data_IF_904112275622
#
_entry.id   IF_904112275622
#
_cell.length_a   1.000
_cell.length_b   1.000
_cell.length_c   1.000
_cell.angle_alpha   90.00
_cell.angle_beta   90.00
_cell.angle_gamma   90.00
#
_symmetry.space_group_name_H-M   'P 1'
#
loop_
_entity.id
_entity.type
_entity.pdbx_description
1 polymer ?
#
# COMPACT_ATOMS: atom_id res chain seq x y z
N UNK A 1 14.31 -3.57 15.68
CA UNK A 1 13.33 -3.06 15.88
C UNK A 1 12.27 -3.62 14.50
N UNK A 2 11.06 -3.76 14.87
CA UNK A 2 9.94 -4.86 14.17
C UNK A 2 9.83 -3.82 13.22
N UNK A 3 9.52 -4.51 12.30
CA UNK A 3 8.39 -4.21 11.22
C UNK A 3 6.66 -4.48 10.68
N UNK A 4 5.86 -4.19 10.63
CA UNK A 4 4.37 -4.61 10.52
C UNK A 4 4.21 -4.48 8.84
N UNK A 5 3.34 -5.27 8.72
CA UNK A 5 3.18 -5.45 7.12
C UNK A 5 2.11 -4.95 7.00
N UNK A 6 1.47 -3.98 6.26
CA UNK A 6 -0.04 -3.23 6.24
C UNK A 6 -0.31 -3.30 4.61
N UNK A 7 -1.82 -3.88 4.44
CA UNK A 7 -2.37 -4.05 2.92
C UNK A 7 -3.82 -3.16 2.99
N UNK A 8 -3.78 -2.01 2.39
CA UNK A 8 -4.74 -1.36 2.22
C UNK A 8 -5.53 -1.08 0.43
N UNK A 9 -6.78 -0.89 0.95
CA UNK A 9 -7.46 -0.86 -0.86
C UNK A 9 -8.13 1.15 -0.79
N UNK A 10 -7.22 1.37 -1.70
CA UNK A 10 -7.79 2.97 -1.95
C UNK A 10 -8.35 2.75 -3.59
N UNK A 11 -9.68 3.99 -3.57
CA UNK A 11 -9.71 4.17 -4.72
C UNK A 11 -9.48 5.61 -5.06
N UNK A 12 -9.45 6.08 -6.18
CA UNK A 12 -9.51 7.62 -6.76
C UNK A 12 -9.10 7.43 -8.31
N UNK A 13 -8.86 8.59 -8.67
CA UNK A 13 -9.28 9.23 -10.35
C UNK A 13 -7.63 8.53 -10.64
N UNK A 14 -6.40 8.79 -10.05
CA UNK A 14 -4.98 8.18 -10.40
C UNK A 14 -4.48 7.11 -8.71
N UNK A 15 -3.36 6.73 -9.04
CA UNK A 15 -2.49 6.09 -7.91
C UNK A 15 -2.06 6.93 -7.14
N UNK A 16 -1.71 8.15 -7.52
CA UNK A 16 -1.26 9.13 -6.52
C UNK A 16 -2.38 9.89 -5.79
N UNK A 17 -3.09 10.17 -5.90
CA UNK A 17 -5.08 10.20 -5.21
C UNK A 17 -5.35 9.15 -4.20
N UNK A 18 -5.30 8.35 -4.97
CA UNK A 18 -5.93 7.06 -4.11
C UNK A 18 -4.62 6.78 -2.64
N UNK A 19 -3.46 7.23 -2.76
CA UNK A 19 -2.16 6.76 -1.87
C UNK A 19 -2.31 8.23 -0.87
N UNK A 20 -2.79 9.64 -1.14
CA UNK A 20 -2.51 10.62 -0.52
C UNK A 20 -3.75 10.03 0.04
N UNK A 21 -5.13 9.77 0.06
CA UNK A 21 -6.15 9.83 0.73
C UNK A 21 -5.76 8.99 1.82
N UNK A 22 -5.66 7.63 1.19
CA UNK A 22 -5.04 6.61 2.51
C UNK A 22 -4.32 6.92 2.84
N UNK A 23 -3.40 8.07 2.64
CA UNK A 23 -2.18 8.22 4.12
C UNK A 23 -2.62 9.48 4.75
N UNK A 24 -3.75 9.95 4.28
CA UNK A 24 -4.55 10.92 5.59
C UNK A 24 -5.89 10.58 5.85
N UNK A 25 -6.20 9.15 5.73
CA UNK A 25 -7.05 8.24 6.68
C UNK A 25 -6.37 7.72 7.46
N UNK A 26 -5.73 7.20 7.19
CA UNK A 26 -4.41 6.20 7.99
C UNK A 26 -3.91 7.00 9.34
N UNK A 27 -3.76 8.73 8.84
CA UNK A 27 -3.02 9.39 10.06
C UNK A 27 -3.81 10.39 10.65
N UNK A 28 -5.48 10.18 10.03
CA UNK A 28 -6.55 10.74 11.00
C UNK A 28 -6.72 9.64 12.12
N UNK A 29 -6.68 8.59 11.69
CA UNK A 29 -7.11 7.14 12.56
C UNK A 29 -6.90 6.73 13.57
N UNK A 30 -4.77 7.36 13.23
CA UNK A 30 -4.17 6.59 14.50
C UNK A 30 -3.23 7.43 15.09
N UNK A 31 -3.85 9.01 14.67
CA UNK A 31 -2.80 10.36 15.51
C UNK A 31 -1.44 10.43 14.49
N UNK A 32 -1.35 11.69 14.69
CA UNK A 32 -0.29 12.41 14.47
C UNK A 32 1.14 12.08 14.83
N UNK A 33 1.13 11.38 16.04
CA UNK A 33 2.28 10.23 16.94
C UNK A 33 2.99 9.04 16.87
N UNK A 34 4.24 9.38 16.05
CA UNK A 34 5.12 8.31 16.26
C UNK A 34 5.00 7.10 14.54
N UNK A 35 5.58 5.91 15.13
CA UNK A 35 5.46 4.66 14.23
C UNK A 35 3.75 4.22 14.30
N UNK A 36 3.41 4.18 12.77
CA UNK A 36 2.10 3.98 12.96
C UNK A 36 1.48 2.15 12.29
N UNK A 37 2.51 1.93 12.26
CA UNK A 37 2.47 0.42 11.08
C UNK A 37 1.90 0.33 10.25
N UNK A 38 1.15 1.77 9.39
CA UNK A 38 0.35 1.67 8.35
C UNK A 38 0.99 2.48 7.02
N UNK A 39 0.20 2.43 6.15
CA UNK A 39 0.71 3.06 4.73
C UNK A 39 1.03 5.08 5.40
N UNK A 40 0.40 5.61 6.12
CA UNK A 40 0.49 7.12 7.02
C UNK A 40 2.51 7.09 6.93
N UNK A 41 3.30 6.24 7.10
CA UNK A 41 4.41 6.37 7.56
C UNK A 41 5.57 6.38 5.92
N UNK A 42 4.92 6.09 4.56
CA UNK A 42 5.14 5.97 3.93
C UNK A 42 4.78 7.37 3.08
N UNK A 43 5.83 7.47 2.32
CA UNK A 43 6.40 8.99 1.41
C UNK A 43 6.31 9.20 0.28
N UNK A 44 6.10 7.70 -0.33
CA UNK A 44 6.27 7.68 -2.32
C UNK A 44 5.45 6.22 -2.10
N UNK A 45 4.95 5.95 -3.52
CA UNK A 45 3.92 5.03 -4.02
C UNK A 45 4.95 4.41 -4.93
N UNK A 46 4.68 3.14 -5.36
CA UNK A 46 5.47 2.70 -6.85
C UNK A 46 4.26 1.47 -7.56
N UNK A 47 4.23 1.49 -8.52
CA UNK A 47 3.22 0.26 -9.16
C UNK A 47 3.89 -0.83 -9.47
N UNK A 48 3.83 -1.59 -9.14
CA UNK A 48 4.39 -3.05 -9.54
C UNK A 48 3.66 -3.85 -9.94
N UNK A 49 2.64 -3.87 -10.94
CA UNK A 49 2.12 -4.28 -11.95
C UNK A 49 1.11 -3.50 -12.39
N UNK A 50 1.26 -3.28 -14.13
CA UNK A 50 0.15 -2.81 -15.00
C UNK A 50 -1.14 -2.88 -15.18
N UNK A 51 -1.06 -4.85 -14.96
CA UNK A 51 -2.34 -5.30 -15.10
C UNK A 51 -3.17 -5.07 -14.06
N UNK A 52 -4.84 -4.79 -14.37
CA UNK A 52 -5.59 -4.99 -13.25
C UNK A 52 -5.81 -6.37 -12.70
N UNK A 53 -5.52 -7.04 -12.03
CA UNK A 53 -5.89 -7.73 -10.80
C UNK A 53 -7.47 -8.14 -10.56
N UNK A 54 -7.74 -9.48 -9.68
CA UNK A 54 -9.19 -9.42 -8.89
C UNK A 54 -8.30 -9.18 -7.53
N UNK A 55 -9.20 -9.00 -6.55
CA UNK A 55 -8.58 -8.24 -5.16
C UNK A 55 -7.88 -9.78 -4.62
N UNK A 56 -8.36 -10.90 -4.74
CA UNK A 56 -7.97 -12.35 -4.63
C UNK A 56 -6.18 -12.58 -4.57
N UNK A 57 -6.57 -12.48 -6.27
CA UNK A 57 -5.04 -12.42 -6.84
C UNK A 57 -4.19 -10.75 -6.71
N UNK A 58 -4.39 -9.88 -6.38
CA UNK A 58 -3.57 -8.62 -5.82
C UNK A 58 -2.92 -9.44 -4.39
N UNK A 59 -3.81 -9.68 -3.36
CA UNK A 59 -3.65 -9.78 -2.21
C UNK A 59 -2.36 -11.01 -2.08
N UNK A 60 -2.47 -12.25 -3.01
CA UNK A 60 -1.64 -13.03 -3.07
C UNK A 60 -0.72 -12.67 -3.51
N UNK A 61 -0.77 -11.20 -4.87
CA UNK A 61 0.46 -11.15 -5.26
C UNK A 61 1.25 -10.20 -4.35
N UNK A 62 0.69 -9.50 -3.26
CA UNK A 62 1.35 -8.51 -2.68
C UNK A 62 1.81 -9.33 -1.41
N UNK A 63 1.18 -10.16 -0.89
CA UNK A 63 1.97 -11.07 -0.17
C UNK A 63 3.22 -12.37 -0.28
N UNK A 64 3.18 -12.35 -1.92
CA UNK A 64 4.17 -13.45 -2.15
C UNK A 64 5.18 -11.95 -2.47
N UNK A 65 5.54 -11.22 -2.82
CA UNK A 65 6.54 -10.08 -2.59
C UNK A 65 6.82 -9.73 -1.25
N UNK A 66 5.99 -9.72 -0.21
CA UNK A 66 6.61 -9.58 1.24
C UNK A 66 7.38 -10.77 1.46
N UNK A 67 6.46 -11.71 1.13
CA UNK A 67 7.57 -12.75 1.52
C UNK A 67 8.44 -13.07 0.95
N UNK A 68 8.68 -12.69 -0.23
CA UNK A 68 10.11 -13.04 -0.54
C UNK A 68 11.07 -11.49 -0.71
N UNK A 69 10.64 -10.90 0.08
CA UNK A 69 11.19 -9.26 0.64
C UNK A 69 11.75 -8.79 -0.73
N UNK A 70 10.78 -8.74 -1.84
CA UNK A 70 10.61 -7.83 -2.70
C UNK A 70 11.85 -6.13 -2.71
N UNK A 71 12.66 -5.63 -2.63
CA UNK A 71 13.51 -4.61 -2.62
C UNK A 71 12.40 -3.57 -3.31
N UNK A 72 11.83 -3.42 -4.46
CA UNK A 72 10.99 -2.80 -4.12
C UNK A 72 10.02 -2.29 -2.97
N UNK A 73 9.78 -3.27 -2.03
CA UNK A 73 8.48 -2.92 -1.24
C UNK A 73 9.33 -3.13 -0.12
N UNK A 74 10.46 -4.08 0.30
CA UNK A 74 11.14 -4.07 1.38
C UNK A 74 11.51 -3.32 2.35
N UNK A 75 11.82 -2.12 1.61
CA UNK A 75 11.88 -1.36 2.53
C UNK A 75 11.28 -0.32 3.86
N UNK A 76 11.53 -0.47 4.73
CA UNK A 76 10.20 0.23 5.52
C UNK A 76 10.18 1.68 5.58
N UNK A 77 11.12 2.05 4.73
CA UNK A 77 11.11 3.82 4.61
C UNK A 77 11.19 3.74 2.99
N UNK A 78 11.10 3.22 2.38
CA UNK A 78 10.93 2.90 0.95
C UNK A 78 9.54 3.10 0.47
N UNK A 79 9.12 3.05 -0.68
CA UNK A 79 7.69 3.17 -1.14
C UNK A 79 6.62 2.16 -0.75
N UNK A 80 5.56 2.68 -0.87
CA UNK A 80 4.42 2.16 -0.88
C UNK A 80 4.32 0.56 -2.22
N UNK A 81 4.23 -0.55 -2.18
CA UNK A 81 3.80 -1.37 -3.39
C UNK A 81 2.68 -1.19 -3.84
N UNK A 82 1.80 -0.73 -4.68
CA UNK A 82 0.58 -0.35 -5.46
C UNK A 82 0.34 -2.04 -6.58
N UNK A 83 -0.61 -2.28 -6.76
CA UNK A 83 -1.20 -3.19 -7.38
C UNK A 83 -2.93 -2.87 -8.23
N UNK A 84 -3.29 -2.45 -9.37
CA UNK A 84 -4.58 -1.97 -9.76
C UNK A 84 -5.57 -3.35 -9.44
N UNK A 85 -6.48 -3.41 -8.83
CA UNK A 85 -7.63 -4.07 -8.40
C UNK A 85 -8.99 -3.63 -9.94
N UNK A 86 -9.43 -4.84 -10.61
CA UNK A 86 -10.36 -4.60 -11.29
C UNK A 86 -11.84 -4.42 -10.27
N UNK A 87 -12.19 -3.27 -10.15
CA UNK A 87 -13.46 -3.21 -9.80
C UNK A 87 -14.96 -2.10 -10.79
N UNK A 88 -15.72 -2.87 -10.99
CA UNK A 88 -16.89 -1.88 -11.32
C UNK A 88 -16.88 0.03 -11.26
N UNK A 89 -16.23 0.32 -11.76
CA UNK A 89 -16.07 2.01 -11.40
C UNK A 89 -15.36 2.50 -11.42
N UNK A 90 -14.88 3.18 -10.32
CA UNK A 90 -13.32 3.86 -9.97
C UNK A 90 -12.15 2.97 -10.13
N UNK A 91 -11.20 3.79 -10.74
CA UNK A 91 -9.56 3.18 -10.75
C UNK A 91 -9.03 2.87 -9.07
N UNK A 92 -9.01 1.64 -8.64
CA UNK A 92 -9.08 0.72 -7.51
C UNK A 92 -7.83 0.47 -7.22
N UNK A 93 -7.08 0.57 -6.19
CA UNK A 93 -5.80 -0.06 -5.81
C UNK A 93 -5.36 -0.79 -4.49
N UNK A 94 -5.23 -1.82 -4.28
CA UNK A 94 -4.18 -2.55 -3.33
C UNK A 94 -2.99 -1.97 -3.50
N UNK A 95 -2.68 -1.33 -2.02
CA UNK A 95 -1.45 -0.59 -1.27
C UNK A 95 -0.70 -1.27 -0.25
N UNK A 96 0.23 -1.65 -0.30
CA UNK A 96 1.23 -2.50 0.53
C UNK A 96 2.30 -2.66 1.01
N UNK A 97 3.00 -2.68 1.84
CA UNK A 97 4.53 -2.84 2.54
C UNK A 97 4.62 -2.75 3.64
N UNK A 98 5.72 -2.68 4.31
CA UNK A 98 5.97 -2.85 5.98
C UNK A 98 6.55 -1.29 6.34
N UNK A 99 5.80 -1.17 7.46
CA UNK A 99 5.95 -0.23 8.32
C UNK A 99 6.83 -0.50 9.41
N UNK A 100 7.39 0.70 10.42
CA UNK A 100 7.55 0.48 11.53
C UNK A 100 6.69 0.63 12.48
N UNK A 101 7.27 -0.42 13.66
CA UNK A 101 6.53 -0.67 14.97
C UNK A 101 6.96 0.11 16.08
#
# INVERSE_FOLDING_TARGET
>A
MGSVDFYITASGPTLEAAFKQAREDAAGEHGHGGYTGTIAEKHEVTLIHTVPLTEDDAMKHAYGLIDICDPRVDDKWGPAGALPIRADGESTWLLFGCASY
#
